data_IF_871701472809
#
_entry.id   IF_871701472809
#
_cell.length_a   1.000
_cell.length_b   1.000
_cell.length_c   1.000
_cell.angle_alpha   90.00
_cell.angle_beta   90.00
_cell.angle_gamma   90.00
#
_symmetry.space_group_name_H-M   'P 1'
#
loop_
_entity.id
_entity.type
_entity.pdbx_description
1 polymer ?
#
# COMPACT_ATOMS: atom_id res chain seq x y z
N UNK A 1 91.21 -21.13 -24.38
CA UNK A 1 91.59 -21.02 -23.28
C UNK A 1 89.87 -20.55 -22.64
N UNK A 2 89.30 -20.75 -21.42
CA UNK A 2 87.95 -20.30 -20.89
C UNK A 2 87.18 -19.43 -21.10
N UNK A 3 85.94 -20.82 -21.55
CA UNK A 3 84.69 -20.47 -20.35
C UNK A 3 84.75 -20.64 -19.00
N UNK A 4 83.83 -20.81 -18.27
CA UNK A 4 83.01 -19.73 -18.16
C UNK A 4 82.40 -20.12 -16.64
N UNK A 5 81.52 -18.85 -16.59
CA UNK A 5 80.42 -18.35 -15.10
C UNK A 5 79.94 -17.75 -15.03
N UNK A 6 78.20 -18.04 -14.90
CA UNK A 6 76.84 -17.61 -14.26
C UNK A 6 77.37 -17.54 -12.86
N UNK A 7 76.42 -17.49 -11.60
CA UNK A 7 75.11 -16.97 -11.83
C UNK A 7 74.61 -16.48 -10.88
N UNK A 8 73.13 -16.06 -10.53
CA UNK A 8 71.93 -15.09 -9.60
C UNK A 8 71.57 -14.14 -9.61
N UNK A 9 70.49 -13.21 -9.12
CA UNK A 9 69.13 -13.31 -9.37
C UNK A 9 68.61 -12.23 -9.08
N UNK A 10 67.50 -11.86 -8.43
CA UNK A 10 66.18 -12.13 -8.72
C UNK A 10 65.22 -12.11 -8.28
N UNK A 11 63.93 -12.06 -8.70
CA UNK A 11 62.74 -11.01 -8.36
C UNK A 11 61.47 -10.88 -9.72
N UNK A 12 60.82 -10.87 -9.82
CA UNK A 12 59.26 -11.11 -9.18
C UNK A 12 58.62 -9.65 -9.35
N UNK A 13 57.83 -9.30 -10.20
CA UNK A 13 56.47 -8.43 -9.62
C UNK A 13 55.52 -7.64 -10.77
N UNK A 14 54.77 -8.25 -11.40
CA UNK A 14 53.26 -8.41 -11.22
C UNK A 14 52.64 -7.13 -11.60
N UNK A 15 52.11 -6.79 -12.49
CA UNK A 15 50.62 -6.17 -12.84
C UNK A 15 50.22 -5.41 -12.29
N UNK A 16 49.29 -4.21 -12.72
CA UNK A 16 48.39 -3.36 -12.42
C UNK A 16 47.89 -2.80 -13.59
N UNK A 17 46.92 -3.18 -14.55
CA UNK A 17 45.94 -1.69 -15.36
C UNK A 17 45.53 -1.19 -14.35
N UNK A 18 44.81 -0.06 -14.05
CA UNK A 18 43.67 0.84 -13.61
C UNK A 18 43.02 1.36 -14.87
N UNK A 19 41.69 0.43 -15.39
CA UNK A 19 41.03 1.20 -16.21
C UNK A 19 39.66 2.42 -15.22
N UNK A 20 38.99 3.32 -15.58
CA UNK A 20 38.19 4.30 -14.99
C UNK A 20 37.03 3.53 -15.78
N UNK A 21 36.68 2.22 -14.45
CA UNK A 21 35.62 2.15 -13.97
C UNK A 21 34.43 2.94 -13.95
N UNK A 22 33.16 3.14 -14.83
CA UNK A 22 32.56 3.92 -14.62
C UNK A 22 31.04 2.99 -14.43
N UNK A 23 30.85 3.49 -12.68
CA UNK A 23 29.76 2.98 -12.23
C UNK A 23 29.13 3.94 -11.44
N UNK A 24 28.17 4.39 -11.57
CA UNK A 24 26.80 5.43 -10.47
C UNK A 24 27.26 5.07 -9.18
N UNK A 25 27.12 5.95 -8.37
CA UNK A 25 27.42 4.96 -6.99
C UNK A 25 26.33 5.49 -6.12
N UNK A 26 24.54 5.26 -6.69
CA UNK A 26 23.81 5.47 -5.93
C UNK A 26 23.80 5.69 -4.27
N UNK A 27 23.87 7.11 -3.86
CA UNK A 27 24.25 7.07 -2.54
C UNK A 27 23.22 6.44 -1.34
N UNK A 28 23.43 5.63 -0.14
CA UNK A 28 22.82 5.42 0.74
C UNK A 28 22.78 6.36 1.64
N UNK A 29 21.26 6.87 1.42
CA UNK A 29 21.06 7.79 2.63
C UNK A 29 20.08 6.68 3.52
N UNK A 30 21.01 6.10 4.49
CA UNK A 30 20.71 6.26 6.32
C UNK A 30 19.66 7.20 6.79
N UNK A 31 18.64 6.94 7.06
CA UNK A 31 18.43 7.72 8.14
C UNK A 31 17.93 6.72 9.12
N UNK A 32 18.18 6.68 10.64
CA UNK A 32 18.22 5.95 11.41
C UNK A 32 16.67 5.21 11.87
N UNK A 33 16.64 4.45 11.49
CA UNK A 33 15.27 3.54 12.27
C UNK A 33 15.29 3.23 13.92
N UNK A 34 14.94 4.17 14.50
CA UNK A 34 14.59 3.94 16.01
C UNK A 34 13.38 3.27 16.22
N UNK A 35 12.94 2.29 16.73
CA UNK A 35 11.48 1.34 17.07
C UNK A 35 11.35 2.08 18.05
N UNK A 36 10.13 2.24 18.28
CA UNK A 36 9.15 2.60 19.33
C UNK A 36 8.30 1.70 18.90
N UNK A 37 7.93 0.39 20.13
CA UNK A 37 6.88 -0.05 19.82
C UNK A 37 5.60 -0.21 20.74
N UNK A 38 4.99 0.11 20.13
CA UNK A 38 3.56 -0.25 21.03
C UNK A 38 2.73 -0.74 20.73
N UNK A 39 1.96 -1.97 21.19
CA UNK A 39 1.23 -2.86 21.28
C UNK A 39 -0.04 -2.10 20.95
N UNK A 40 -1.35 -1.74 20.02
CA UNK A 40 -2.78 -1.81 20.24
C UNK A 40 -2.88 -3.43 19.44
N UNK A 41 -3.56 -4.04 20.18
CA UNK A 41 -4.06 -5.31 20.04
C UNK A 41 -5.62 -5.10 20.26
N UNK A 42 -6.50 -4.93 19.69
CA UNK A 42 -7.47 -5.01 19.58
C UNK A 42 -8.58 -5.96 18.68
N UNK A 43 -8.70 -7.62 18.79
CA UNK A 43 -9.62 -8.49 17.75
C UNK A 43 -10.91 -8.84 18.12
N UNK A 44 -11.41 -7.92 17.30
CA UNK A 44 -13.20 -7.88 17.18
C UNK A 44 -13.38 -8.85 15.95
N UNK A 45 -13.59 -9.53 15.86
CA UNK A 45 -14.54 -11.05 14.86
C UNK A 45 -15.88 -10.74 14.41
N UNK A 46 -15.73 -9.88 13.04
CA UNK A 46 -17.39 -9.95 12.81
C UNK A 46 -17.52 -11.04 11.39
N UNK A 47 -18.04 -11.70 11.62
CA UNK A 47 -18.36 -12.80 10.55
C UNK A 47 -19.94 -12.19 9.84
N UNK A 48 -20.01 -11.67 8.49
CA UNK A 48 -21.51 -11.38 8.22
C UNK A 48 -21.37 -11.99 6.44
N UNK A 49 -22.35 -12.92 6.05
CA UNK A 49 -22.59 -12.90 4.94
C UNK A 49 -22.30 -11.86 3.58
N UNK A 50 -21.53 -12.86 2.41
CA UNK A 50 -21.78 -12.41 1.08
C UNK A 50 -23.35 -12.44 0.62
N UNK A 51 -23.25 -10.69 0.53
CA UNK A 51 -24.60 -10.85 -1.07
C UNK A 51 -24.14 -10.22 -1.94
N UNK A 52 -23.75 -9.88 -2.99
CA UNK A 52 -22.82 -8.76 -3.87
C UNK A 52 -24.12 -7.94 -4.07
N UNK A 53 -23.55 -6.66 -4.92
CA UNK A 53 -24.67 -5.57 -4.75
C UNK A 53 -23.58 -4.50 -6.40
N UNK A 54 -23.69 -4.19 -7.41
CA UNK A 54 -23.12 -3.39 -8.33
C UNK A 54 -22.56 -2.36 -7.80
N UNK A 55 -21.27 -1.57 -8.65
CA UNK A 55 -21.23 -0.49 -8.04
C UNK A 55 -22.23 0.52 -9.01
N UNK A 56 -22.71 1.24 -8.33
CA UNK A 56 -23.93 2.29 -8.89
C UNK A 56 -22.41 3.40 -9.26
N UNK A 57 -22.83 4.57 -10.76
CA UNK A 57 -22.51 5.61 -11.25
C UNK A 57 -22.63 6.88 -10.23
N UNK A 58 -21.60 7.62 -10.32
CA UNK A 58 -21.62 9.09 -10.31
C UNK A 58 -22.46 9.95 -9.60
N UNK A 59 -22.75 10.00 -8.37
CA UNK A 59 -23.70 11.44 -7.80
C UNK A 59 -22.50 12.50 -7.73
N UNK A 60 -23.25 13.06 -9.13
CA UNK A 60 -22.56 14.61 -9.37
C UNK A 60 -23.25 15.97 -8.47
N UNK A 61 -22.19 16.51 -7.82
CA UNK A 61 -22.48 17.37 -6.44
C UNK A 61 -22.75 18.97 -7.73
N UNK A 62 -24.17 18.87 -8.12
CA UNK A 62 -24.22 20.46 -8.27
C UNK A 62 -25.19 21.18 -7.79
N UNK A 63 -24.43 21.58 -6.43
CA UNK A 63 -25.04 23.28 -5.83
C UNK A 63 -25.82 23.98 -6.36
N UNK A 64 -26.32 23.96 -7.54
CA UNK A 64 -26.88 25.12 -8.07
C UNK A 64 -28.44 26.06 -7.62
N UNK A 65 -27.57 26.86 -6.42
CA UNK A 65 -28.97 27.62 -6.14
C UNK A 65 -29.82 28.22 -7.28
N UNK A 66 -30.98 28.49 -6.44
CA UNK A 66 -32.14 28.80 -6.85
C UNK A 66 -33.55 28.76 -6.09
N UNK A 67 -33.50 29.12 -4.94
CA UNK A 67 -34.44 29.53 -3.91
C UNK A 67 -35.39 30.23 -4.60
N UNK A 68 -36.63 30.52 -5.21
CA UNK A 68 -37.68 31.44 -5.40
C UNK A 68 -38.12 32.33 -3.73
N UNK A 69 -37.57 33.65 -3.58
CA UNK A 69 -38.21 33.96 -2.52
C UNK A 69 -39.38 35.18 -2.60
N UNK A 70 -40.31 34.36 -2.31
CA UNK A 70 -41.46 35.15 -1.82
C UNK A 70 -42.37 34.57 -0.72
N UNK A 71 -42.47 34.96 0.47
CA UNK A 71 -43.99 34.75 1.32
C UNK A 71 -43.10 35.76 2.67
N UNK A 72 -43.44 37.24 2.79
CA UNK A 72 -42.88 38.34 3.16
C UNK A 72 -44.05 38.48 4.24
N UNK A 73 -43.32 38.16 5.94
CA UNK A 73 -44.24 38.57 7.00
C UNK A 73 -43.83 39.46 7.28
N UNK A 74 -44.70 40.56 7.20
CA UNK A 74 -44.33 42.02 7.74
C UNK A 74 -45.31 42.57 8.56
N UNK A 75 -45.28 42.49 9.85
CA UNK A 75 -46.28 43.43 10.50
C UNK A 75 -45.79 44.35 10.64
N UNK A 76 -46.51 45.90 10.26
CA UNK A 76 -46.44 47.11 10.85
C UNK A 76 -47.40 48.00 11.03
N UNK A 77 -47.73 48.06 11.83
CA UNK A 77 -48.61 49.20 12.49
C UNK A 77 -48.34 50.51 11.99
N UNK A 78 -49.33 51.26 11.23
CA UNK A 78 -49.21 52.88 11.69
C UNK A 78 -50.68 53.48 9.91
N UNK A 79 -51.11 54.62 10.83
CA UNK A 79 -52.28 55.40 9.69
C UNK A 79 -53.91 55.65 9.22
N UNK A 80 -54.16 56.41 10.01
CA UNK A 80 -55.68 56.39 9.98
C UNK A 80 -55.26 58.13 9.46
N UNK A 81 -55.89 58.17 7.95
CA UNK A 81 -57.34 59.28 8.11
C UNK A 81 -58.01 58.97 6.95
N UNK A 82 -59.49 59.31 7.12
CA UNK A 82 -60.66 59.49 6.77
C UNK A 82 -60.44 59.58 4.87
N UNK A 83 -61.89 58.80 4.58
CA UNK A 83 -63.19 59.57 4.25
C UNK A 83 -64.01 59.30 3.27
N UNK A 84 -65.16 58.95 3.48
CA UNK A 84 -66.49 59.54 2.94
C UNK A 84 -66.81 58.30 1.65
N UNK A 85 -67.98 57.14 1.05
CA UNK A 85 -68.65 57.26 0.82
C UNK A 85 -68.95 55.66 -0.03
N UNK A 86 -69.90 55.34 0.92
CA UNK A 86 -71.47 55.56 0.48
C UNK A 86 -72.00 54.62 -0.66
N UNK A 87 -72.30 52.98 -0.69
CA UNK A 87 -73.26 52.31 -0.63
C UNK A 87 -73.79 51.37 0.54
N UNK A 88 -74.60 51.34 1.40
CA UNK A 88 -76.28 50.98 0.68
C UNK A 88 -76.30 49.40 0.43
N UNK A 89 -76.33 48.05 1.56
CA UNK A 89 -76.80 47.51 1.72
C UNK A 89 -77.55 47.19 2.65
N UNK A 90 -79.00 47.20 2.26
CA UNK A 90 -79.76 47.23 3.05
C UNK A 90 -80.27 46.04 3.66
N UNK A 91 -80.31 46.10 5.31
CA UNK A 91 -81.49 45.08 5.65
C UNK A 91 -81.96 45.91 7.05
N UNK A 92 -82.99 46.14 6.62
CA UNK A 92 -83.53 46.93 7.54
C UNK A 92 -85.02 45.84 8.03
N UNK A 93 -84.16 45.68 9.35
CA UNK A 93 -85.30 45.08 10.60
C UNK A 93 -85.24 44.94 12.08
N UNK A 94 -84.55 46.23 12.33
CA UNK A 94 -84.56 46.59 13.71
C UNK A 94 -85.98 47.06 14.10
N UNK A 95 -86.80 45.63 15.05
CA UNK A 95 -88.29 45.98 15.42
C UNK A 95 -88.36 44.90 16.33
N UNK A 96 -88.58 44.84 17.37
CA UNK A 96 -89.88 44.18 18.51
C UNK A 96 -88.79 42.34 18.58
N UNK A 97 -86.84 42.73 18.93
CA UNK A 97 -87.24 41.63 20.21
C UNK A 97 -87.40 42.33 21.55
N UNK A 98 -88.15 41.87 22.18
CA UNK A 98 -88.10 42.51 23.70
C UNK A 98 -86.95 41.79 24.53
N UNK A 99 -86.54 42.02 26.00
CA UNK A 99 -85.30 41.29 26.11
C UNK A 99 -85.32 39.62 26.07
N UNK A 100 -84.07 39.24 25.81
CA UNK A 100 -83.54 37.75 25.42
C UNK A 100 -84.62 36.93 26.50
N UNK A 101 -85.34 36.15 26.29
CA UNK A 101 -85.61 35.12 26.77
C UNK A 101 -84.92 34.41 27.64
N UNK A 102 -84.56 34.58 29.21
CA UNK A 102 -83.14 34.00 30.02
C UNK A 102 -83.18 32.98 29.44
N UNK A 103 -83.76 31.75 28.94
CA UNK A 103 -83.44 30.62 28.26
C UNK A 103 -82.39 30.97 26.89
N UNK A 104 -82.32 31.51 26.13
CA UNK A 104 -81.62 32.00 24.66
C UNK A 104 -80.61 32.55 25.00
N UNK A 105 -80.61 33.24 26.46
CA UNK A 105 -79.16 33.68 26.65
C UNK A 105 -78.30 33.00 27.05
N UNK A 106 -79.21 31.96 28.39
CA UNK A 106 -78.37 31.15 28.95
C UNK A 106 -77.78 30.09 27.87
N UNK A 107 -78.39 29.38 26.81
CA UNK A 107 -78.04 28.47 25.63
C UNK A 107 -76.70 29.52 24.67
N UNK A 108 -76.99 30.69 24.97
CA UNK A 108 -75.91 31.21 24.20
C UNK A 108 -74.36 30.95 24.83
N UNK A 109 -74.33 31.28 26.50
CA UNK A 109 -73.70 31.50 27.19
C UNK A 109 -73.20 29.82 27.04
N UNK A 110 -73.50 28.95 26.86
CA UNK A 110 -73.55 27.47 26.98
C UNK A 110 -72.87 27.30 26.23
N UNK A 111 -73.17 27.72 24.89
CA UNK A 111 -72.16 27.88 23.20
C UNK A 111 -71.44 28.38 23.47
N UNK A 112 -70.83 29.46 23.95
CA UNK A 112 -69.72 30.38 24.38
C UNK A 112 -69.02 29.76 24.98
N UNK A 113 -69.50 28.99 26.03
CA UNK A 113 -68.38 28.12 27.29
C UNK A 113 -67.74 26.80 26.85
N UNK A 114 -69.01 26.12 25.92
CA UNK A 114 -68.40 25.27 25.22
C UNK A 114 -67.16 25.27 23.67
N UNK A 115 -67.34 26.24 23.20
CA UNK A 115 -66.49 26.53 22.07
C UNK A 115 -65.21 27.26 22.79
N UNK A 116 -65.38 27.74 23.80
CA UNK A 116 -63.72 28.36 25.08
C UNK A 116 -63.31 27.07 25.26
N UNK A 117 -63.71 26.11 25.26
CA UNK A 117 -63.41 24.53 26.47
C UNK A 117 -62.85 24.00 24.89
N UNK A 118 -63.46 23.89 23.74
CA UNK A 118 -62.60 23.33 22.96
C UNK A 118 -61.62 24.11 21.85
N UNK A 119 -61.87 25.55 21.95
CA UNK A 119 -60.37 26.20 21.49
C UNK A 119 -59.41 25.93 22.81
N UNK A 120 -59.53 25.95 24.12
CA UNK A 120 -58.39 25.44 24.97
C UNK A 120 -57.72 24.10 24.85
N UNK A 121 -58.65 23.01 24.80
CA UNK A 121 -58.47 21.61 23.64
C UNK A 121 -57.56 21.74 22.92
N UNK A 122 -57.87 22.32 21.85
CA UNK A 122 -57.12 22.96 20.90
C UNK A 122 -55.93 23.52 20.83
N UNK A 123 -55.70 24.51 22.19
CA UNK A 123 -54.50 25.33 22.29
C UNK A 123 -53.67 24.12 22.96
N UNK A 124 -54.28 23.40 24.22
CA UNK A 124 -53.34 22.99 24.77
C UNK A 124 -52.79 21.53 24.05
N UNK A 125 -53.41 20.85 22.97
CA UNK A 125 -53.43 19.93 22.15
C UNK A 125 -51.70 20.02 21.55
N UNK A 126 -52.05 21.59 20.49
CA UNK A 126 -50.97 22.34 19.75
C UNK A 126 -49.52 22.21 20.73
N UNK A 127 -49.74 22.76 21.92
CA UNK A 127 -48.45 23.16 22.52
C UNK A 127 -47.56 21.70 22.89
N UNK A 128 -48.68 20.98 23.47
CA UNK A 128 -47.94 19.43 23.80
C UNK A 128 -47.04 19.44 22.52
N UNK A 129 -47.77 19.33 21.39
CA UNK A 129 -47.08 18.83 20.20
C UNK A 129 -45.53 19.99 19.88
N UNK A 130 -46.11 21.03 19.94
CA UNK A 130 -45.16 21.59 19.81
C UNK A 130 -43.85 21.45 20.62
N UNK A 131 -44.09 21.16 21.94
CA UNK A 131 -42.85 20.80 22.76
C UNK A 131 -42.52 19.69 22.59
N UNK A 132 -43.29 18.60 21.85
CA UNK A 132 -42.90 17.43 21.44
C UNK A 132 -41.92 17.55 20.47
N UNK A 133 -42.04 18.38 19.44
CA UNK A 133 -41.22 18.42 18.40
C UNK A 133 -40.11 19.42 18.65
N UNK A 134 -40.29 20.41 19.92
CA UNK A 134 -38.91 21.08 20.09
C UNK A 134 -38.32 20.48 21.01
N UNK A 135 -38.38 19.08 21.64
CA UNK A 135 -37.86 17.90 22.48
C UNK A 135 -37.13 17.11 20.94
N UNK A 136 -37.80 17.17 20.44
CA UNK A 136 -36.68 15.77 19.09
C UNK A 136 -35.92 16.74 18.35
N UNK A 137 -35.88 17.85 18.02
CA UNK A 137 -35.26 18.82 17.13
C UNK A 137 -33.62 19.22 18.53
N UNK A 138 -34.32 19.36 19.10
CA UNK A 138 -32.96 19.49 20.66
C UNK A 138 -32.22 18.20 20.76
N UNK A 139 -32.49 17.31 21.20
CA UNK A 139 -31.65 15.26 20.81
C UNK A 139 -31.18 15.27 19.45
N UNK A 140 -31.68 16.14 18.70
CA UNK A 140 -31.41 15.78 17.04
C UNK A 140 -30.51 16.81 16.89
N UNK A 141 -30.20 18.00 17.31
CA UNK A 141 -29.48 18.90 16.99
C UNK A 141 -27.93 18.37 18.14
N UNK A 142 -27.85 17.65 19.08
CA UNK A 142 -27.03 17.41 20.17
C UNK A 142 -26.75 16.40 19.53
N UNK A 143 -27.12 15.30 18.98
CA UNK A 143 -26.37 14.41 18.21
C UNK A 143 -25.61 14.86 16.80
N UNK A 144 -26.24 15.77 16.39
CA UNK A 144 -25.41 16.25 14.89
C UNK A 144 -24.16 16.91 15.67
N UNK A 145 -24.31 17.63 16.46
CA UNK A 145 -23.01 18.73 17.55
C UNK A 145 -21.76 17.62 17.99
N UNK A 146 -22.16 16.14 18.41
CA UNK A 146 -21.52 15.53 18.62
C UNK A 146 -20.58 14.07 17.60
N UNK A 147 -21.30 14.66 16.00
CA UNK A 147 -20.84 13.92 14.68
C UNK A 147 -20.20 15.20 14.45
N UNK A 148 -20.52 16.35 14.56
CA UNK A 148 -19.60 17.76 13.85
C UNK A 148 -17.88 17.37 14.87
N UNK A 149 -18.30 16.93 16.10
CA UNK A 149 -16.78 16.92 16.87
C UNK A 149 -16.05 15.67 16.19
N UNK A 150 -16.72 14.48 16.06
CA UNK A 150 -16.08 13.37 15.42
C UNK A 150 -15.47 13.81 14.29
N UNK A 151 -15.96 14.72 13.40
CA UNK A 151 -15.55 14.52 11.73
C UNK A 151 -14.45 15.71 11.99
N UNK A 152 -14.57 16.36 13.00
CA UNK A 152 -13.12 17.72 12.70
C UNK A 152 -12.33 16.82 13.92
N UNK A 153 -12.17 15.99 14.43
CA UNK A 153 -11.46 14.90 15.41
C UNK A 153 -10.62 13.91 13.98
N UNK A 154 -11.33 13.52 13.42
CA UNK A 154 -11.13 12.79 11.78
C UNK A 154 -10.54 13.93 10.73
N UNK A 155 -10.75 14.74 10.42
CA UNK A 155 -10.25 15.98 9.77
C UNK A 155 -8.64 16.17 10.27
N UNK A 156 -8.48 16.34 11.15
CA UNK A 156 -7.39 17.07 12.04
C UNK A 156 -6.16 15.62 11.90
N UNK A 157 -6.81 14.43 12.32
CA UNK A 157 -6.28 13.31 11.73
C UNK A 157 -5.82 12.83 10.45
N UNK A 158 -6.34 12.95 9.54
CA UNK A 158 -6.05 12.89 8.21
C UNK A 158 -5.36 13.94 7.87
N UNK A 159 -5.24 15.40 8.55
CA UNK A 159 -4.24 16.35 8.09
C UNK A 159 -3.08 16.34 8.47
N UNK A 160 -2.57 16.19 10.19
CA UNK A 160 -1.63 15.39 10.40
C UNK A 160 -1.06 14.34 10.18
N UNK A 161 -1.39 12.96 9.40
CA UNK A 161 -0.95 11.68 8.28
C UNK A 161 -0.95 12.52 7.29
N UNK A 162 -1.12 13.52 6.96
CA UNK A 162 -0.66 14.19 5.18
C UNK A 162 1.12 15.00 5.39
N UNK A 163 0.39 15.71 6.82
CA UNK A 163 1.72 16.90 6.71
C UNK A 163 3.03 15.96 7.14
N UNK A 164 2.92 15.33 8.54
CA UNK A 164 3.43 13.88 8.84
C UNK A 164 4.31 13.07 7.84
N UNK A 165 3.99 12.95 6.93
CA UNK A 165 4.11 12.32 5.99
C UNK A 165 4.68 13.13 4.16
N UNK A 166 4.37 14.53 4.31
CA UNK A 166 4.81 15.40 3.48
C UNK A 166 3.81 15.19 2.14
N UNK A 167 2.69 14.57 2.57
CA UNK A 167 1.89 14.24 1.00
C UNK A 167 0.69 15.71 0.77
N UNK A 168 1.20 15.64 -0.07
CA UNK A 168 -0.09 17.27 -0.86
C UNK A 168 -1.13 16.33 -1.28
N UNK A 169 -2.19 16.26 -0.60
CA UNK A 169 -3.44 15.65 -0.53
C UNK A 169 -4.11 15.71 -2.32
N UNK A 170 -3.18 16.75 -3.39
CA UNK A 170 -3.55 16.69 -4.48
C UNK A 170 -2.88 15.84 -5.14
N UNK A 171 -1.59 15.37 -4.89
CA UNK A 171 -0.35 14.47 -5.98
C UNK A 171 -0.54 13.53 -5.26
N UNK A 172 -1.46 12.64 -4.03
CA UNK A 172 -1.16 11.48 -3.43
C UNK A 172 -1.19 10.42 -4.46
N UNK A 173 -1.92 10.35 -5.85
CA UNK A 173 -1.57 9.17 -6.80
C UNK A 173 -0.23 9.25 -7.14
N UNK A 174 0.38 9.92 -7.05
CA UNK A 174 1.72 9.69 -7.63
C UNK A 174 2.40 8.80 -6.64
N UNK A 175 2.15 8.86 -5.24
CA UNK A 175 3.19 8.42 -4.47
C UNK A 175 2.47 6.88 -4.62
N UNK A 176 1.33 6.68 -4.88
CA UNK A 176 1.19 5.24 -5.13
C UNK A 176 1.52 4.28 -6.95
N UNK A 177 1.92 5.09 -7.49
CA UNK A 177 2.42 4.80 -8.77
C UNK A 177 3.96 4.73 -8.30
N UNK A 178 4.58 5.75 -7.61
CA UNK A 178 6.04 5.41 -7.23
C UNK A 178 6.05 4.17 -6.42
N UNK A 179 5.25 3.85 -5.32
CA UNK A 179 5.47 2.66 -4.60
C UNK A 179 5.24 1.29 -5.18
N UNK A 180 4.12 1.52 -6.17
CA UNK A 180 4.03 0.32 -7.47
C UNK A 180 5.23 0.10 -7.91
N UNK A 181 6.22 1.18 -8.59
CA UNK A 181 7.01 0.95 -8.89
C UNK A 181 8.46 0.51 -8.88
N UNK A 182 8.18 1.48 -7.46
CA UNK A 182 9.47 0.74 -6.05
C UNK A 182 9.66 -0.67 -5.70
N UNK A 183 8.06 -1.17 -5.75
CA UNK A 183 7.70 -2.91 -5.36
C UNK A 183 8.19 -3.32 -7.25
N UNK A 184 8.18 -2.84 -8.08
CA UNK A 184 8.34 -3.97 -9.50
C UNK A 184 9.77 -3.70 -9.43
N UNK A 185 10.55 -2.25 -9.11
CA UNK A 185 11.68 -2.70 -8.86
C UNK A 185 12.39 -3.55 -8.06
N UNK A 186 11.73 -3.88 -6.93
CA UNK A 186 11.89 -4.79 -5.97
C UNK A 186 11.95 -6.35 -6.09
N UNK A 187 11.10 -6.53 -6.53
CA UNK A 187 10.55 -7.73 -7.76
C UNK A 187 11.21 -8.58 -8.30
N UNK A 188 11.74 -7.05 -9.55
CA UNK A 188 12.68 -7.74 -10.59
C UNK A 188 14.26 -7.75 -9.62
N UNK A 189 14.69 -7.20 -9.04
CA UNK A 189 16.01 -6.88 -7.93
C UNK A 189 16.25 -8.55 -7.30
N UNK A 190 15.33 -9.09 -6.42
CA UNK A 190 14.75 -9.83 -6.14
C UNK A 190 15.06 -11.77 -7.27
N UNK A 191 14.12 -11.32 -8.13
CA UNK A 191 14.47 -12.55 -9.01
C UNK A 191 15.81 -12.40 -9.51
N UNK A 192 16.15 -11.37 -10.46
CA UNK A 192 18.18 -11.30 -10.62
C UNK A 192 18.90 -12.19 -9.45
N UNK A 193 18.77 -11.57 -8.11
CA UNK A 193 19.23 -11.78 -7.42
C UNK A 193 19.13 -13.61 -7.56
N UNK A 194 18.44 -13.91 -7.05
CA UNK A 194 17.98 -15.60 -7.08
C UNK A 194 18.42 -16.38 -8.26
N UNK A 195 18.35 -15.88 -9.29
CA UNK A 195 18.71 -16.47 -10.54
C UNK A 195 20.52 -16.43 -10.67
N UNK A 196 21.24 -15.15 -9.99
CA UNK A 196 22.48 -14.97 -9.90
C UNK A 196 22.82 -16.05 -8.70
N UNK A 197 22.66 -16.37 -7.89
CA UNK A 197 22.45 -17.47 -7.35
C UNK A 197 22.53 -19.01 -7.10
N UNK A 198 21.40 -18.97 -8.17
CA UNK A 198 21.52 -20.58 -8.96
C UNK A 198 22.16 -20.69 -9.71
N UNK A 199 22.84 -19.81 -10.72
CA UNK A 199 24.03 -19.95 -11.61
C UNK A 199 25.41 -19.94 -10.80
N UNK A 200 25.79 -18.99 -9.83
CA UNK A 200 26.84 -19.31 -8.80
C UNK A 200 26.78 -20.53 -8.33
N UNK A 201 25.86 -20.97 -7.90
CA UNK A 201 25.56 -22.44 -7.02
C UNK A 201 26.04 -23.15 -8.26
N UNK A 202 25.48 -23.47 -9.39
CA UNK A 202 25.39 -24.36 -10.54
C UNK A 202 26.97 -24.75 -10.89
N UNK A 203 28.26 -22.97 -11.19
CA UNK A 203 29.37 -23.02 -11.81
C UNK A 203 29.95 -23.60 -10.53
N UNK A 204 29.74 -23.64 -9.02
CA UNK A 204 30.71 -23.87 -8.27
C UNK A 204 30.72 -25.68 -8.23
N UNK A 205 29.48 -26.06 -8.51
CA UNK A 205 29.02 -27.50 -8.67
C UNK A 205 29.71 -27.96 -9.59
N UNK A 206 29.85 -27.53 -10.62
CA UNK A 206 30.63 -27.76 -12.07
C UNK A 206 32.26 -27.56 -11.54
N UNK A 207 32.83 -27.24 -11.13
CA UNK A 207 33.92 -26.27 -10.92
C UNK A 207 34.60 -27.34 -10.17
N UNK A 208 34.11 -28.15 -9.12
CA UNK A 208 34.45 -29.01 -8.07
C UNK A 208 34.70 -30.39 -8.97
N UNK A 209 33.52 -30.54 -9.74
CA UNK A 209 33.35 -31.88 -10.91
C UNK A 209 34.41 -31.77 -11.44
N UNK A 210 34.76 -30.78 -12.84
CA UNK A 210 35.93 -30.84 -13.07
C UNK A 210 37.60 -30.84 -12.97
N UNK A 211 37.47 -30.34 -11.24
CA UNK A 211 38.81 -30.43 -10.26
C UNK A 211 38.72 -31.88 -9.71
N UNK A 212 37.64 -32.71 -9.32
CA UNK A 212 37.78 -34.12 -9.46
C UNK A 212 38.20 -34.94 -10.28
N UNK A 213 37.69 -34.32 -12.11
CA UNK A 213 38.01 -35.12 -13.02
C UNK A 213 39.67 -34.55 -13.33
N UNK A 214 40.06 -33.55 -13.21
CA UNK A 214 41.86 -33.47 -13.26
C UNK A 214 42.16 -34.37 -12.60
N UNK A 215 41.88 -34.22 -10.99
CA UNK A 215 42.38 -35.16 -9.81
C UNK A 215 42.65 -36.34 -10.98
N UNK A 216 41.80 -37.05 -10.86
CA UNK A 216 41.10 -38.90 -11.57
C UNK A 216 42.24 -38.80 -12.83
N UNK A 217 42.41 -37.46 -13.90
CA UNK A 217 43.35 -37.72 -15.03
C UNK A 217 44.55 -37.68 -14.65
N UNK A 218 45.09 -36.83 -13.81
CA UNK A 218 46.61 -36.45 -12.83
C UNK A 218 46.84 -38.71 -12.42
N UNK A 219 46.33 -38.85 -11.21
CA UNK A 219 46.14 -40.31 -10.99
C UNK A 219 46.49 -41.00 -11.71
N UNK A 220 46.04 -40.97 -13.40
CA UNK A 220 45.80 -42.19 -14.45
C UNK A 220 47.28 -41.57 -15.01
N UNK A 221 47.48 -40.58 -14.90
CA UNK A 221 49.02 -40.53 -15.71
C UNK A 221 50.44 -40.69 -15.06
N UNK A 222 50.30 -40.46 -13.73
CA UNK A 222 51.38 -41.30 -12.70
C UNK A 222 51.63 -42.80 -12.81
N UNK A 223 50.75 -43.47 -13.09
CA UNK A 223 50.45 -45.05 -13.13
C UNK A 223 50.69 -45.16 -14.33
N UNK A 224 50.07 -44.55 -15.50
CA UNK A 224 50.73 -44.41 -16.87
C UNK A 224 52.54 -44.05 -17.12
N UNK A 225 52.86 -43.31 -16.33
CA UNK A 225 54.28 -43.31 -16.41
C UNK A 225 55.20 -44.25 -15.44
N UNK A 226 54.99 -44.77 -14.51
CA UNK A 226 55.39 -45.39 -13.64
C UNK A 226 55.20 -46.83 -14.77
N UNK A 227 54.35 -46.67 -15.42
CA UNK A 227 54.18 -48.07 -16.24
C UNK A 227 55.65 -48.45 -17.70
N UNK A 228 55.50 -47.49 -18.07
CA UNK A 228 56.41 -46.52 -19.13
C UNK A 228 57.73 -46.11 -18.76
N UNK A 229 57.98 -46.25 -17.43
CA UNK A 229 59.48 -46.48 -16.53
C UNK A 229 59.60 -47.65 -16.77
N UNK A 230 58.79 -48.68 -16.00
CA UNK A 230 59.20 -50.27 -16.02
C UNK A 230 59.43 -50.56 -17.20
N UNK A 231 58.41 -50.50 -18.31
CA UNK A 231 58.83 -50.83 -19.99
C UNK A 231 60.43 -50.49 -20.33
N UNK A 232 60.91 -49.11 -20.02
CA UNK A 232 61.71 -49.04 -20.51
C UNK A 232 63.17 -49.60 -19.53
N UNK A 233 62.75 -49.86 -18.36
CA UNK A 233 63.76 -50.75 -17.59
C UNK A 233 63.98 -52.08 -18.13
N UNK A 234 62.61 -52.87 -17.98
CA UNK A 234 62.84 -53.90 -19.43
C UNK A 234 63.37 -54.08 -20.68
N UNK A 235 62.92 -53.14 -21.36
CA UNK A 235 63.74 -53.10 -22.32
C UNK A 235 65.64 -52.61 -22.60
N UNK A 236 66.32 -52.35 -21.72
CA UNK A 236 67.30 -51.91 -20.81
C UNK A 236 67.58 -53.22 -20.96
N UNK A 237 67.48 -54.27 -19.69
CA UNK A 237 67.60 -55.26 -19.72
C UNK A 237 67.88 -56.45 -21.01
N UNK A 238 66.73 -56.42 -21.63
CA UNK A 238 66.75 -57.11 -22.79
C UNK A 238 67.84 -56.98 -23.74
N UNK A 239 68.34 -55.51 -23.80
CA UNK A 239 69.02 -55.11 -24.68
C UNK A 239 70.83 -55.29 -24.01
N UNK A 240 70.95 -55.61 -23.27
CA UNK A 240 71.65 -55.99 -22.35
C UNK A 240 72.10 -57.93 -22.27
N UNK A 241 70.88 -58.61 -22.29
CA UNK A 241 70.74 -60.20 -22.48
C UNK A 241 71.38 -60.03 -24.37
N UNK A 242 71.01 -59.52 -25.12
CA UNK A 242 70.75 -59.37 -26.14
C UNK A 242 72.76 -59.26 -26.85
N UNK A 243 73.04 -58.27 -25.87
CA UNK A 243 74.90 -58.11 -26.26
C UNK A 243 75.43 -58.78 -26.07
N UNK A 244 74.69 -59.49 -24.71
CA UNK A 244 75.74 -60.95 -24.20
C UNK A 244 75.78 -62.18 -25.14
N UNK A 245 74.82 -62.42 -25.36
CA UNK A 245 74.25 -63.17 -26.50
C UNK A 245 75.02 -62.95 -27.86
N UNK A 246 75.47 -61.85 -28.61
CA UNK A 246 75.56 -61.12 -29.44
C UNK A 246 77.50 -61.92 -29.26
N UNK A 247 78.45 -61.38 -27.82
CA UNK A 247 79.73 -61.43 -27.57
C UNK A 247 79.69 -62.87 -27.34
N UNK A 248 78.93 -63.46 -27.07
CA UNK A 248 79.17 -65.11 -26.96
C UNK A 248 78.83 -65.98 -27.95
N UNK A 249 78.02 -65.63 -29.28
CA UNK A 249 78.78 -66.12 -30.42
C UNK A 249 79.68 -65.60 -31.11
N UNK A 250 79.82 -64.52 -31.33
CA UNK A 250 80.79 -64.12 -31.87
C UNK A 250 82.23 -64.55 -30.69
N UNK A 251 82.42 -65.39 -29.31
CA UNK A 251 83.29 -65.97 -29.40
C UNK A 251 83.44 -67.30 -29.90
N UNK A 252 82.23 -68.19 -29.75
CA UNK A 252 82.16 -69.37 -30.36
C UNK A 252 82.36 -69.23 -31.98
N UNK A 253 82.15 -68.13 -32.93
CA UNK A 253 82.68 -68.28 -34.34
C UNK A 253 84.27 -68.01 -34.05
N UNK A 254 84.44 -67.46 -32.87
CA UNK A 254 86.25 -67.48 -33.61
C UNK A 254 87.28 -68.77 -32.70
N UNK A 255 86.46 -69.28 -31.92
CA UNK A 255 86.66 -70.62 -31.61
C UNK A 255 86.51 -71.91 -32.35
N UNK A 256 85.50 -71.82 -33.82
CA UNK A 256 85.53 -72.29 -34.53
C UNK A 256 86.33 -71.75 -36.12
N UNK A 257 86.73 -70.91 -36.31
CA UNK A 257 88.01 -70.59 -36.89
C UNK A 257 89.17 -70.60 -36.70
N UNK A 258 89.56 -71.50 -36.26
CA UNK A 258 90.90 -72.45 -35.93
C UNK A 258 91.04 -73.52 -36.13
#
# INVERSE_FOLDING_TARGET
MREPAQPLGAGRDSNRRREFSRIPVCGALYRSRMEMQVPFSSKKQCAGKAAGMEPNKDADFNLGSNVAADDVFRATNQGIPKSAKKAELSLKKAAARGPPTRYKLEAELKAKNQLLESAKQQLHSRLTGAQGTIKELKEENEGLLQEVEKLKKFQETCMVILESRNIDPVTGNNILEEEEKTQECQKQTMLLTEKLMAELKLFNQTAEKEKEALRAALARWEVAEEERQRSLQQHSSFQEQLKECSATLDQLEQLLAQ
#
